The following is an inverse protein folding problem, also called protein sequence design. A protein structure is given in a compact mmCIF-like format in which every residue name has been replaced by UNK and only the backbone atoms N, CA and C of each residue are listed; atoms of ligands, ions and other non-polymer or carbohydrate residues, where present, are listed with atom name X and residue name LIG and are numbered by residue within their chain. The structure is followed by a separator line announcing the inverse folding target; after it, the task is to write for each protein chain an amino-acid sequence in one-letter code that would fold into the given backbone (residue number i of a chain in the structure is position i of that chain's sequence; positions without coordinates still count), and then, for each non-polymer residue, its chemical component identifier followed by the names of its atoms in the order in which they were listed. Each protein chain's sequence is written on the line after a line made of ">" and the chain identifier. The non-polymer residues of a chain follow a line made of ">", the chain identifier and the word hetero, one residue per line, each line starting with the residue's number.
data_IF_895077227353
#
_entry.id   IF_895077227353
#
_cell.length_a   1.000
_cell.length_b   1.000
_cell.length_c   1.000
_cell.angle_alpha   90.00
_cell.angle_beta   90.00
_cell.angle_gamma   90.00
#
_symmetry.space_group_name_H-M   'P 1'
#
loop_
_entity.id
_entity.type
_entity.pdbx_description
1 polymer ?
#
# COMPACT_ATOMS: atom_id res chain seq x y z
N UNK A 1 -25.98 39.22 -12.09
CA UNK A 1 -25.83 38.40 -12.60
C UNK A 1 -26.22 37.93 -13.54
N UNK A 2 -25.81 37.74 -14.64
CA UNK A 2 -26.78 37.26 -15.98
C UNK A 2 -26.79 36.08 -16.08
N UNK A 3 -27.87 35.65 -16.60
CA UNK A 3 -28.57 34.22 -16.56
C UNK A 3 -28.61 33.91 -18.71
N UNK A 4 -28.47 32.63 -18.63
CA UNK A 4 -29.53 32.15 -20.30
C UNK A 4 -30.78 32.67 -19.92
N UNK A 5 -32.21 32.93 -20.64
CA UNK A 5 -33.54 32.79 -20.68
C UNK A 5 -33.57 31.59 -21.25
N UNK A 6 -33.23 30.94 -21.49
CA UNK A 6 -33.80 29.55 -22.12
C UNK A 6 -33.12 28.31 -20.68
N UNK A 7 -32.16 28.50 -20.53
CA UNK A 7 -31.29 27.38 -19.12
C UNK A 7 -31.60 27.88 -18.02
N UNK A 8 -31.54 28.98 -17.72
CA UNK A 8 -31.06 29.96 -16.40
C UNK A 8 -30.12 29.90 -16.29
N UNK A 9 -29.24 28.94 -16.47
CA UNK A 9 -27.89 28.75 -16.34
C UNK A 9 -27.00 30.21 -16.40
N UNK A 10 -26.20 30.15 -16.05
CA UNK A 10 -24.55 31.38 -15.61
C UNK A 10 -24.50 31.66 -17.70
N UNK A 11 -24.78 33.23 -17.92
CA UNK A 11 -24.28 32.89 -19.23
C UNK A 11 -22.59 33.43 -19.20
N UNK A 12 -22.00 33.74 -18.49
CA UNK A 12 -20.68 33.54 -18.36
C UNK A 12 -20.33 31.93 -18.68
N UNK A 13 -20.71 30.84 -18.91
CA UNK A 13 -20.59 29.51 -19.05
C UNK A 13 -20.72 28.91 -20.29
N UNK A 14 -21.67 29.88 -20.72
CA UNK A 14 -22.19 29.62 -22.19
C UNK A 14 -20.83 30.29 -23.19
N UNK A 15 -19.73 30.35 -22.63
CA UNK A 15 -18.58 30.61 -23.55
C UNK A 15 -18.25 29.86 -24.98
N UNK A 16 -19.43 30.52 -26.22
CA UNK A 16 -19.48 29.50 -27.33
C UNK A 16 -20.04 28.14 -27.24
N UNK A 17 -20.59 27.87 -26.32
CA UNK A 17 -21.68 26.41 -25.79
C UNK A 17 -23.00 26.44 -26.10
N UNK A 18 -24.16 25.79 -26.62
CA UNK A 18 -25.33 25.37 -26.45
C UNK A 18 -25.73 25.49 -24.69
N UNK A 19 -26.88 25.53 -25.00
CA UNK A 19 -27.82 25.16 -23.48
C UNK A 19 -27.51 23.70 -23.00
N UNK A 20 -27.93 22.51 -24.71
CA UNK A 20 -27.49 21.28 -23.94
C UNK A 20 -26.24 20.61 -23.86
N UNK A 21 -24.92 21.64 -24.13
CA UNK A 21 -23.52 21.72 -24.30
C UNK A 21 -23.28 21.87 -22.65
N UNK A 22 -23.92 23.09 -21.93
CA UNK A 22 -23.93 23.25 -20.65
C UNK A 22 -24.62 22.57 -19.82
N UNK A 23 -25.26 21.99 -19.95
CA UNK A 23 -25.75 21.19 -19.41
C UNK A 23 -25.40 19.37 -19.10
N UNK A 24 -24.36 18.95 -20.20
CA UNK A 24 -23.88 17.79 -20.28
C UNK A 24 -22.40 18.20 -19.48
N UNK A 25 -21.63 19.47 -19.88
CA UNK A 25 -20.68 19.68 -18.87
C UNK A 25 -20.90 19.75 -16.96
N UNK A 26 -22.31 19.97 -17.40
CA UNK A 26 -22.68 19.95 -15.67
C UNK A 26 -22.88 18.75 -15.28
N UNK A 27 -23.13 17.66 -15.98
CA UNK A 27 -23.50 16.92 -15.49
C UNK A 27 -21.76 15.90 -15.64
N UNK A 28 -20.91 16.22 -16.66
CA UNK A 28 -19.59 15.81 -16.26
C UNK A 28 -19.09 16.33 -15.02
N UNK A 29 -18.95 17.35 -14.86
CA UNK A 29 -18.50 17.89 -13.82
C UNK A 29 -19.00 17.55 -12.03
N UNK A 30 -20.46 17.16 -11.80
CA UNK A 30 -20.81 16.58 -11.11
C UNK A 30 -20.00 15.15 -10.72
N UNK A 31 -20.42 14.36 -12.06
CA UNK A 31 -19.66 12.88 -11.91
C UNK A 31 -18.18 12.74 -11.77
N UNK A 32 -17.32 13.50 -12.08
CA UNK A 32 -16.01 13.66 -11.73
C UNK A 32 -16.13 14.18 -10.64
N UNK A 33 -16.74 15.18 -9.62
CA UNK A 33 -16.11 15.91 -8.45
C UNK A 33 -16.62 13.95 -7.44
N UNK A 34 -17.89 13.41 -7.75
CA UNK A 34 -18.25 12.23 -6.62
C UNK A 34 -17.08 11.12 -7.42
N UNK A 35 -16.39 11.15 -8.22
CA UNK A 35 -15.39 10.03 -8.30
C UNK A 35 -14.01 11.33 -7.41
N UNK A 36 -13.48 11.84 -7.33
CA UNK A 36 -12.94 12.49 -7.08
C UNK A 36 -12.99 12.48 -5.30
N UNK A 37 -14.15 12.88 -4.73
CA UNK A 37 -14.67 12.01 -3.72
C UNK A 37 -14.28 10.91 -3.07
N UNK A 38 -14.83 9.93 -3.90
CA UNK A 38 -14.88 8.71 -3.55
C UNK A 38 -12.88 8.05 -3.63
N UNK A 39 -12.34 8.96 -4.76
CA UNK A 39 -10.92 8.12 -4.54
C UNK A 39 -9.91 9.05 -3.65
N UNK A 40 -10.62 10.51 -2.91
CA UNK A 40 -9.93 11.04 -1.58
C UNK A 40 -9.98 10.24 -0.48
N UNK A 41 -11.15 9.35 -0.43
CA UNK A 41 -11.39 8.67 0.59
C UNK A 41 -10.40 7.55 0.79
N UNK A 42 -9.83 6.93 -0.43
CA UNK A 42 -8.45 6.18 0.15
C UNK A 42 -7.36 6.34 0.04
N UNK A 43 -7.05 7.87 -0.76
CA UNK A 43 -5.74 8.26 -1.09
C UNK A 43 -5.79 9.30 0.02
N UNK A 44 -4.41 9.15 0.96
CA UNK A 44 -3.86 10.22 1.87
C UNK A 44 -3.11 11.23 1.33
N UNK A 45 -3.12 12.37 1.99
CA UNK A 45 -2.48 13.40 1.52
C UNK A 45 -0.83 14.04 1.92
N UNK A 46 0.25 13.45 1.75
CA UNK A 46 1.51 14.17 2.58
C UNK A 46 1.05 15.36 3.21
N UNK A 47 1.54 15.38 4.62
CA UNK A 47 1.34 16.72 5.30
C UNK A 47 2.65 17.93 5.18
N UNK A 48 3.56 17.42 4.60
CA UNK A 48 4.60 18.23 3.80
C UNK A 48 4.54 18.48 2.60
N UNK A 49 4.22 17.70 1.97
CA UNK A 49 4.27 18.28 0.01
C UNK A 49 3.36 17.85 -0.77
N UNK A 50 2.31 17.34 -0.01
CA UNK A 50 0.97 17.02 -0.29
C UNK A 50 0.64 15.92 -1.27
N UNK A 51 1.37 15.35 -2.01
CA UNK A 51 1.42 14.55 -2.73
C UNK A 51 0.78 13.10 -2.27
N UNK A 52 -0.29 12.85 -3.11
CA UNK A 52 -0.78 11.33 -2.72
C UNK A 52 -0.13 10.33 -2.26
N UNK A 53 -0.57 9.38 -1.36
CA UNK A 53 0.20 8.60 -0.61
C UNK A 53 -1.23 7.16 -0.42
N UNK A 54 -1.15 6.00 -0.97
CA UNK A 54 -1.74 4.96 -0.87
C UNK A 54 -1.30 3.76 0.17
N UNK A 55 -1.83 3.52 1.10
CA UNK A 55 -1.11 2.02 1.78
C UNK A 55 -0.69 1.33 1.38
N UNK A 56 0.35 0.98 1.95
CA UNK A 56 1.01 -0.13 1.54
C UNK A 56 0.65 -1.18 2.51
N UNK A 57 0.24 -2.53 2.07
CA UNK A 57 -0.71 -3.29 3.10
C UNK A 57 0.52 -3.76 4.40
N UNK A 58 -0.73 -4.15 5.47
CA UNK A 58 -0.68 -3.89 6.73
C UNK A 58 -0.06 -3.07 7.90
N UNK A 59 0.54 -1.83 7.41
CA UNK A 59 1.28 -1.15 8.42
C UNK A 59 0.62 0.49 8.22
N UNK A 60 0.10 1.02 9.20
CA UNK A 60 -1.01 2.28 9.36
C UNK A 60 0.63 3.18 9.18
N UNK A 61 1.75 3.04 9.70
CA UNK A 61 2.82 4.23 9.36
C UNK A 61 3.56 4.83 8.20
N UNK A 62 2.81 5.84 7.41
CA UNK A 62 2.68 5.49 6.06
C UNK A 62 4.48 6.26 5.84
N UNK A 63 5.40 6.18 4.93
CA UNK A 63 6.53 7.39 4.43
C UNK A 63 6.19 7.81 3.11
N UNK A 64 6.12 9.02 3.04
CA UNK A 64 6.40 9.76 1.66
C UNK A 64 7.40 9.73 0.91
N UNK A 65 7.83 10.24 -0.32
CA UNK A 65 8.96 9.80 -1.31
C UNK A 65 9.81 11.22 -0.36
N UNK A 66 8.90 12.56 0.22
CA UNK A 66 9.94 13.67 0.43
C UNK A 66 10.72 13.47 2.09
N UNK A 67 10.80 12.25 2.18
CA UNK A 67 10.90 11.59 3.93
C UNK A 67 10.19 11.40 5.06
N UNK A 68 9.10 12.77 4.96
CA UNK A 68 8.19 12.83 6.14
C UNK A 68 7.35 11.30 6.15
N UNK A 69 6.54 11.28 7.30
CA UNK A 69 6.07 10.05 8.02
C UNK A 69 4.71 10.63 8.67
N UNK A 70 3.98 9.74 8.27
CA UNK A 70 2.45 10.06 9.05
C UNK A 70 1.36 8.81 9.23
N UNK A 71 0.62 9.01 9.85
CA UNK A 71 0.11 8.60 10.29
C UNK A 71 -0.92 7.66 9.53
N UNK A 72 -1.64 7.03 8.67
CA UNK A 72 -3.04 6.46 7.77
C UNK A 72 -4.31 6.88 8.62
N UNK A 73 -4.26 6.89 10.01
CA UNK A 73 -5.77 6.80 10.84
C UNK A 73 -5.90 8.30 10.76
N UNK A 74 -5.02 9.34 11.34
CA UNK A 74 -4.85 10.33 12.06
C UNK A 74 -4.96 11.65 11.02
N UNK A 75 -3.38 11.08 9.73
CA UNK A 75 -3.40 12.16 9.26
C UNK A 75 -2.47 12.69 9.47
N UNK A 76 -1.63 12.46 11.41
CA UNK A 76 -0.77 13.23 11.84
C UNK A 76 0.95 13.16 11.35
N UNK A 77 1.19 14.11 11.60
CA UNK A 77 3.14 13.64 11.44
C UNK A 77 3.25 12.89 12.56
N UNK A 78 4.46 12.40 12.26
CA UNK A 78 4.69 10.89 13.22
C UNK A 78 5.98 11.03 13.16
N UNK A 79 6.98 10.82 13.92
CA UNK A 79 8.67 10.37 14.09
C UNK A 79 8.59 8.94 14.70
N UNK A 80 8.67 7.75 13.60
CA UNK A 80 9.09 6.25 14.09
C UNK A 80 7.66 5.84 14.15
N UNK A 81 7.61 5.11 15.71
CA UNK A 81 6.44 4.61 16.16
C UNK A 81 6.00 4.92 17.77
N UNK A 82 6.02 5.87 17.70
CA UNK A 82 5.67 6.94 19.36
C UNK A 82 3.90 6.90 19.09
N UNK A 83 4.02 7.36 17.90
CA UNK A 83 2.10 7.70 17.93
C UNK A 83 1.40 6.07 17.88
N UNK A 84 1.71 5.10 17.90
CA UNK A 84 1.23 3.38 17.79
C UNK A 84 1.42 3.37 19.11
N UNK A 85 0.01 2.82 19.48
CA UNK A 85 -0.07 2.54 21.15
C UNK A 85 0.33 0.92 20.97
N UNK A 86 0.98 0.77 22.10
CA UNK A 86 1.58 -0.62 22.36
C UNK A 86 0.77 -1.48 23.10
N UNK A 87 -0.49 -0.85 24.18
CA UNK A 87 -1.28 -1.85 24.79
C UNK A 87 -1.41 -3.41 23.96
N UNK A 88 -1.78 -4.39 24.69
CA UNK A 88 -2.22 -5.63 24.33
C UNK A 88 -4.04 -5.45 23.55
N UNK A 89 -4.63 -6.10 22.77
CA UNK A 89 -5.91 -5.60 22.17
C UNK A 89 -5.90 -6.36 21.79
N UNK A 90 -7.62 -6.61 21.57
CA UNK A 90 -8.11 -7.47 21.03
C UNK A 90 -8.34 -6.85 19.21
N UNK A 91 -8.17 -7.74 17.90
CA UNK A 91 -8.07 -6.94 16.76
C UNK A 91 -9.48 -6.18 16.67
N UNK A 92 -9.17 -5.49 16.04
CA UNK A 92 -10.02 -4.22 15.64
C UNK A 92 -10.63 -3.43 16.88
N UNK A 93 -10.52 -3.63 18.20
CA UNK A 93 -10.96 -2.47 18.97
C UNK A 93 -10.19 -1.83 19.21
N UNK A 94 -10.50 -0.41 19.44
CA UNK A 94 -9.89 0.86 20.77
C UNK A 94 -9.33 0.51 21.43
N UNK A 95 -8.39 1.11 21.66
CA UNK A 95 -7.47 0.99 23.48
C UNK A 95 -8.75 1.84 24.27
N UNK A 96 -8.81 1.37 25.67
CA UNK A 96 -9.37 1.76 26.37
C UNK A 96 -8.43 2.56 27.32
N UNK A 97 -7.17 2.41 27.54
CA UNK A 97 -5.87 2.59 28.52
C UNK A 97 -5.24 4.27 27.88
N UNK A 98 -5.45 4.49 26.11
CA UNK A 98 -5.11 5.75 25.88
C UNK A 98 -5.59 5.71 24.16
N UNK A 99 -5.50 7.46 24.08
CA UNK A 99 -5.67 7.90 22.85
C UNK A 99 -4.86 7.71 21.84
N UNK A 100 -3.77 6.92 21.54
CA UNK A 100 -2.96 6.66 20.28
C UNK A 100 -3.23 5.75 19.19
N UNK A 101 -3.21 6.06 18.23
CA UNK A 101 -4.06 4.72 16.67
C UNK A 101 -3.11 3.52 17.44
N UNK A 102 -3.94 2.76 16.08
CA UNK A 102 -3.55 1.46 16.35
C UNK A 102 -2.34 1.03 15.05
N UNK A 103 -1.35 0.69 15.27
CA UNK A 103 -0.83 0.08 14.16
C UNK A 103 -0.85 -1.06 13.52
N UNK A 104 -1.72 -1.73 13.17
CA UNK A 104 -1.87 -2.90 12.86
C UNK A 104 -3.48 -2.65 12.39
N UNK A 105 -4.30 -1.80 12.93
CA UNK A 105 -5.97 -2.25 12.32
C UNK A 105 -6.39 -1.90 10.87
N UNK A 106 -6.92 -2.21 10.28
CA UNK A 106 -7.13 -2.37 9.30
C UNK A 106 -8.53 -1.57 8.90
N UNK A 107 -8.22 0.27 8.73
CA UNK A 107 -9.07 0.83 8.02
C UNK A 107 -10.04 0.49 6.79
N UNK A 108 -9.37 0.03 6.07
CA UNK A 108 -10.22 -0.83 4.45
C UNK A 108 -12.06 -0.66 4.80
N UNK A 109 -12.55 -1.30 5.85
CA UNK A 109 -13.85 -1.35 6.28
C UNK A 109 -14.80 -0.26 6.63
N UNK A 110 -13.61 0.92 7.05
CA UNK A 110 -14.19 2.42 7.19
C UNK A 110 -13.99 3.27 6.02
N UNK A 111 -12.98 2.71 5.13
CA UNK A 111 -12.77 3.73 3.71
C UNK A 111 -13.73 3.28 2.44
N UNK A 112 -14.35 1.61 3.05
CA UNK A 112 -15.03 1.77 2.08
C UNK A 112 -16.72 1.84 2.48
N UNK A 113 -17.08 2.12 3.76
CA UNK A 113 -18.14 2.37 4.53
C UNK A 113 -18.25 4.47 3.73
N UNK A 114 -16.89 4.87 4.16
CA UNK A 114 -16.83 6.01 3.63
C UNK A 114 -17.50 6.22 2.03
N UNK A 115 -16.58 5.63 1.18
CA UNK A 115 -17.18 5.48 -0.25
C UNK A 115 -18.11 4.77 -0.55
N UNK A 116 -19.63 4.22 -0.21
CA UNK A 116 -20.61 3.74 -0.06
C UNK A 116 -21.28 4.80 0.46
N UNK A 117 -21.23 5.54 1.32
CA UNK A 117 -21.45 6.92 1.66
C UNK A 117 -21.69 7.95 0.68
N UNK A 118 -20.80 8.58 0.15
CA UNK A 118 -21.05 9.72 -0.93
C UNK A 118 -20.98 8.64 -2.18
N UNK A 119 -21.29 7.61 -2.08
CA UNK A 119 -22.13 7.11 -3.95
C UNK A 119 -23.46 6.97 -3.50
N UNK A 120 -24.30 6.27 -2.16
CA UNK A 120 -25.66 6.33 -1.50
C UNK A 120 -25.78 8.13 -1.44
N UNK A 121 -25.07 8.82 -1.01
CA UNK A 121 -25.76 10.30 -1.06
C UNK A 121 -26.02 11.23 -2.24
N UNK A 122 -24.71 10.88 -3.14
CA UNK A 122 -24.47 10.92 -4.92
C UNK A 122 -25.80 10.89 -5.31
N UNK A 123 -25.96 9.77 -5.13
CA UNK A 123 -27.26 9.04 -5.84
C UNK A 123 -28.98 9.06 -5.42
N UNK A 124 -28.71 9.81 -4.33
CA UNK A 124 -30.07 10.64 -3.91
C UNK A 124 -30.37 11.99 -4.24
N UNK A 125 -28.90 12.72 -4.17
CA UNK A 125 -28.85 13.88 -4.73
C UNK A 125 -29.50 14.04 -6.57
N UNK A 126 -28.96 13.18 -7.13
CA UNK A 126 -28.79 12.78 -8.17
C UNK A 126 -30.52 12.33 -8.51
N UNK A 127 -31.36 11.99 -7.80
CA UNK A 127 -33.02 11.59 -8.00
C UNK A 127 -33.76 13.00 -7.68
N UNK A 128 -33.22 13.32 -6.34
CA UNK A 128 -33.73 14.79 -6.83
C UNK A 128 -33.92 16.09 -7.36
N UNK A 129 -32.36 15.77 -8.50
CA UNK A 129 -32.45 16.77 -9.07
C UNK A 129 -32.89 16.46 -11.07
N UNK A 130 -32.73 15.18 -10.98
CA UNK A 130 -33.11 14.71 -12.20
C UNK A 130 -34.46 14.26 -12.81
N UNK A 131 -35.59 13.75 -11.52
CA UNK A 131 -36.58 12.97 -11.61
C UNK A 131 -35.88 11.93 -12.14
N UNK A 132 -37.12 10.88 -12.45
CA UNK A 132 -37.35 9.18 -12.38
C UNK A 132 -36.66 8.84 -13.63
N UNK A 133 -36.16 9.61 -15.16
CA UNK A 133 -35.49 9.17 -15.90
C UNK A 133 -34.51 9.10 -16.51
N UNK A 134 -33.23 9.84 -15.81
CA UNK A 134 -31.93 9.63 -15.90
C UNK A 134 -31.12 9.55 -14.93
N UNK A 135 -31.18 8.30 -14.73
CA UNK A 135 -30.35 7.85 -13.60
C UNK A 135 -29.23 7.51 -14.09
N UNK A 136 -27.77 7.98 -14.39
CA UNK A 136 -26.64 7.48 -14.58
C UNK A 136 -26.00 7.14 -13.58
N UNK A 137 -25.51 6.05 -13.70
CA UNK A 137 -24.64 5.28 -12.05
C UNK A 137 -23.50 5.87 -12.24
N UNK A 138 -23.22 6.60 -11.18
CA UNK A 138 -21.47 7.15 -10.77
C UNK A 138 -20.68 6.11 -9.76
N UNK A 139 -19.49 6.28 -10.37
CA UNK A 139 -18.52 4.50 -9.66
C UNK A 139 -18.52 3.78 -10.52
N UNK A 140 -17.52 2.64 -10.07
CA UNK A 140 -17.07 1.23 -10.83
C UNK A 140 -18.73 0.52 -10.48
N UNK A 141 -18.74 -0.32 -11.08
CA UNK A 141 -20.09 -1.99 -11.17
C UNK A 141 -19.71 -2.42 -9.16
N UNK A 142 -20.56 -2.21 -8.67
CA UNK A 142 -20.41 -2.78 -7.33
C UNK A 142 -19.65 -4.34 -7.60
N UNK A 143 -18.46 -4.71 -7.09
CA UNK A 143 -17.91 -5.85 -7.22
C UNK A 143 -18.50 -6.24 -6.04
N UNK A 144 -18.71 -7.57 -6.10
CA UNK A 144 -19.39 -8.13 -5.11
C UNK A 144 -18.61 -8.62 -4.15
N UNK A 145 -18.75 -8.26 -2.95
CA UNK A 145 -17.75 -8.57 -2.17
C UNK A 145 -17.17 -10.47 -1.77
N UNK A 146 -15.82 -10.32 -2.12
CA UNK A 146 -15.34 -11.64 -2.13
C UNK A 146 -15.33 -12.43 -0.66
N UNK A 147 -16.41 -13.25 -0.85
CA UNK A 147 -16.69 -13.99 0.20
C UNK A 147 -15.78 -14.30 0.85
N UNK A 148 -15.24 -13.75 2.12
CA UNK A 148 -13.97 -14.49 2.55
C UNK A 148 -13.93 -15.67 2.66
N UNK A 149 -13.24 -16.75 2.32
CA UNK A 149 -13.22 -17.90 2.08
C UNK A 149 -12.70 -18.46 3.22
N UNK A 150 -13.20 -19.05 4.42
CA UNK A 150 -12.82 -19.14 5.50
C UNK A 150 -11.67 -20.30 5.44
N UNK A 151 -10.42 -19.98 6.03
CA UNK A 151 -9.25 -20.89 5.46
C UNK A 151 -9.59 -21.73 6.67
N UNK A 152 -9.84 -23.38 5.48
CA UNK A 152 -10.51 -24.49 5.93
C UNK A 152 -9.23 -24.46 6.57
N UNK A 153 -9.68 -25.47 8.03
CA UNK A 153 -8.87 -25.48 8.77
C UNK A 153 -7.97 -26.93 7.74
N UNK A 154 -6.66 -27.19 7.74
CA UNK A 154 -5.82 -28.09 6.82
C UNK A 154 -6.17 -29.32 8.06
N UNK A 155 -7.21 -30.07 7.34
CA UNK A 155 -7.15 -31.66 8.05
C UNK A 155 -5.69 -31.71 8.30
N UNK A 156 -5.21 -32.53 9.11
CA UNK A 156 -3.47 -32.75 9.27
C UNK A 156 -3.55 -33.95 8.52
N UNK A 157 -2.97 -33.64 7.39
CA UNK A 157 -2.35 -34.92 6.60
C UNK A 157 -1.70 -36.10 7.39
N UNK A 158 -2.21 -37.27 7.51
CA UNK A 158 -1.51 -38.19 8.41
C UNK A 158 -0.23 -38.20 7.67
N UNK A 159 1.07 -37.42 8.73
CA UNK A 159 2.05 -38.25 8.84
C UNK A 159 2.75 -39.23 8.14
N UNK A 160 2.86 -39.85 7.25
CA UNK A 160 3.64 -41.38 7.06
C UNK A 160 4.90 -41.82 8.29
N UNK A 161 4.50 -42.94 8.99
CA UNK A 161 5.02 -43.12 10.33
C UNK A 161 6.19 -43.34 9.86
N UNK A 162 6.98 -43.70 8.35
CA UNK A 162 7.76 -44.29 7.96
C UNK A 162 8.77 -43.45 7.23
N UNK A 163 9.19 -42.62 7.67
CA UNK A 163 10.39 -41.68 7.32
C UNK A 163 11.55 -41.89 8.29
N UNK A 164 12.22 -42.93 7.70
CA UNK A 164 13.96 -43.06 8.69
C UNK A 164 14.42 -42.14 8.60
N UNK A 165 14.35 -40.84 9.55
CA UNK A 165 15.48 -39.70 9.71
C UNK A 165 16.69 -40.13 9.57
N UNK A 166 17.39 -39.79 8.90
CA UNK A 166 18.91 -40.12 8.64
C UNK A 166 19.66 -39.48 9.62
N UNK A 167 19.68 -40.48 10.70
CA UNK A 167 20.70 -40.33 11.90
C UNK A 167 22.12 -39.10 11.49
N UNK A 168 21.72 -38.34 11.32
CA UNK A 168 23.11 -37.47 11.25
C UNK A 168 24.31 -38.35 12.53
N UNK A 169 25.76 -38.19 12.34
CA UNK A 169 26.99 -38.85 12.93
C UNK A 169 27.31 -37.87 13.83
N UNK A 170 27.12 -37.48 15.01
CA UNK A 170 28.00 -36.51 15.54
C UNK A 170 28.84 -35.74 15.21
N UNK A 171 29.20 -34.64 14.75
CA UNK A 171 30.07 -33.68 14.33
C UNK A 171 30.74 -33.69 15.38
N UNK A 172 32.51 -33.62 15.66
CA UNK A 172 32.61 -32.83 16.59
C UNK A 172 32.77 -31.88 16.75
N UNK A 173 32.55 -31.29 17.26
CA UNK A 173 32.79 -29.20 17.78
C UNK A 173 34.37 -29.04 18.43
N UNK A 174 35.26 -29.28 17.46
CA UNK A 174 36.43 -28.79 17.78
C UNK A 174 36.65 -27.36 17.06
N UNK A 175 36.50 -26.32 17.99
CA UNK A 175 36.93 -24.69 17.93
C UNK A 175 38.04 -24.89 18.60
N UNK A 176 39.35 -24.35 17.71
CA UNK A 176 40.25 -24.32 17.78
C UNK A 176 40.24 -22.99 18.92
N UNK A 177 40.98 -23.24 20.17
CA UNK A 177 41.19 -22.10 21.05
C UNK A 177 41.74 -21.09 20.32
N UNK A 178 41.64 -19.92 19.69
CA UNK A 178 42.18 -18.57 19.45
C UNK A 178 41.57 -17.80 20.47
N UNK A 179 43.70 -17.79 21.16
CA UNK A 179 43.37 -16.71 22.24
C UNK A 179 42.67 -14.89 21.83
N UNK A 180 42.28 -14.66 21.94
CA UNK A 180 41.58 -13.16 21.54
C UNK A 180 42.27 -12.37 22.19
N UNK A 181 42.78 -11.27 21.43
CA UNK A 181 44.25 -10.00 21.28
C UNK A 181 43.04 -9.28 22.86
N UNK A 182 44.37 -8.77 23.89
CA UNK A 182 43.83 -7.52 24.57
C UNK A 182 43.21 -6.01 24.05
N UNK A 183 42.02 -6.25 24.31
CA UNK A 183 41.14 -4.52 24.16
C UNK A 183 41.84 -3.52 24.91
N UNK A 184 42.93 -2.61 24.03
CA UNK A 184 43.02 -1.19 24.87
C UNK A 184 42.39 -0.48 24.91
N UNK A 185 42.46 0.71 25.83
CA UNK A 185 41.56 1.39 25.60
C UNK A 185 41.37 2.50 25.02
N UNK A 186 40.89 2.94 23.73
CA UNK A 186 40.36 3.92 23.13
C UNK A 186 41.22 5.21 23.36
N UNK A 187 42.17 5.99 22.37
CA UNK A 187 42.21 7.37 22.13
C UNK A 187 42.10 7.62 21.10
N UNK A 188 41.33 8.60 20.91
CA UNK A 188 40.63 9.58 19.54
C UNK A 188 41.65 9.56 18.29
N UNK A 189 42.28 9.44 17.84
CA UNK A 189 42.73 9.89 16.32
C UNK A 189 43.23 8.76 15.21
N UNK A 190 41.76 8.38 14.15
CA UNK A 190 41.82 7.98 12.89
C UNK A 190 41.97 8.90 12.22
N UNK A 191 42.58 9.67 10.94
CA UNK A 191 42.26 9.94 9.76
C UNK A 191 41.37 9.43 8.90
N UNK A 192 39.97 9.20 8.72
CA UNK A 192 39.79 8.22 7.51
C UNK A 192 40.08 8.71 6.16
N UNK A 193 41.22 7.55 5.78
CA UNK A 193 41.94 7.59 4.41
C UNK A 193 40.60 6.61 3.39
N UNK A 194 39.76 7.16 3.04
CA UNK A 194 38.73 6.42 2.02
C UNK A 194 39.56 6.09 0.86
N UNK A 195 40.53 4.81 0.93
CA UNK A 195 41.31 4.72 -0.73
C UNK A 195 39.79 2.44 -0.76
N UNK A 196 40.10 2.57 -2.10
CA UNK A 196 39.30 1.16 -2.26
C UNK A 196 40.23 0.41 -1.64
N UNK A 197 39.39 -0.54 -1.02
CA UNK A 197 39.72 -1.43 -0.47
C UNK A 197 39.28 -2.62 -1.48
N UNK A 198 40.15 -3.77 -2.28
CA UNK A 198 40.06 -4.91 -2.52
C UNK A 198 38.66 -6.34 -2.37
N UNK A 199 37.69 -6.07 -2.77
CA UNK A 199 36.94 -7.22 -2.12
C UNK A 199 37.86 -8.35 -2.17
N UNK A 200 37.67 -9.32 -0.57
CA UNK A 200 38.56 -10.68 -1.06
C UNK A 200 37.71 -11.25 -1.95
N UNK A 201 38.52 -12.58 -2.61
CA UNK A 201 38.64 -13.19 -3.27
C UNK A 201 37.75 -14.46 -2.66
N UNK A 202 36.65 -14.69 -3.42
CA UNK A 202 35.75 -15.99 -2.74
C UNK A 202 36.05 -17.11 -4.24
N UNK A 203 35.93 -18.41 -3.65
CA UNK A 203 36.48 -19.36 -4.59
C UNK A 203 35.52 -20.02 -4.88
N UNK A 204 35.27 -20.60 -6.26
CA UNK A 204 33.76 -20.90 -6.53
C UNK A 204 33.34 -22.73 -6.01
N UNK A 205 32.64 -22.37 -5.49
CA UNK A 205 32.14 -23.73 -4.40
C UNK A 205 31.83 -24.97 -5.57
N UNK A 206 32.29 -26.24 -4.94
CA UNK A 206 32.10 -27.11 -5.90
C UNK A 206 30.73 -27.90 -6.54
N UNK A 207 30.79 -28.15 -7.67
CA UNK A 207 28.97 -28.60 -8.03
C UNK A 207 28.28 -29.56 -7.69
N UNK A 208 27.41 -29.72 -6.45
CA UNK A 208 27.13 -30.39 -6.18
C UNK A 208 25.78 -30.47 -7.11
N UNK A 209 25.38 -31.44 -8.02
CA UNK A 209 24.27 -32.05 -8.37
C UNK A 209 23.43 -32.18 -7.48
N UNK A 210 22.74 -31.80 -7.25
CA UNK A 210 21.10 -32.56 -6.28
C UNK A 210 20.04 -32.17 -7.05
N UNK A 211 19.93 -33.64 -7.02
CA UNK A 211 18.77 -34.15 -8.11
C UNK A 211 17.57 -34.14 -7.21
N UNK A 212 16.46 -32.86 -7.73
CA UNK A 212 15.10 -32.81 -7.24
C UNK A 212 14.03 -32.92 -8.60
N UNK A 213 13.49 -33.91 -8.60
CA UNK A 213 12.49 -34.06 -9.84
C UNK A 213 11.34 -32.83 -9.26
N UNK A 214 10.89 -31.61 -10.17
CA UNK A 214 9.69 -30.75 -10.32
C UNK A 214 8.81 -31.91 -10.57
N UNK A 215 7.85 -31.90 -10.38
CA UNK A 215 6.87 -32.00 -11.69
C UNK A 215 6.34 -30.84 -12.17
N UNK A 216 6.32 -30.64 -13.65
CA UNK A 216 5.86 -29.50 -14.32
C UNK A 216 4.86 -29.22 -14.35
N UNK A 217 4.36 -28.51 -13.27
CA UNK A 217 2.72 -27.68 -13.20
C UNK A 217 3.02 -26.72 -14.39
N UNK A 218 2.01 -26.79 -15.64
CA UNK A 218 2.32 -26.06 -16.41
C UNK A 218 0.59 -24.83 -16.22
N UNK A 219 1.48 -23.59 -15.77
CA UNK A 219 0.89 -22.50 -15.17
C UNK A 219 0.68 -21.61 -17.24
N UNK A 220 -0.24 -21.24 -17.67
CA UNK A 220 -0.46 -20.18 -18.70
C UNK A 220 0.28 -19.25 -18.03
N UNK A 221 1.50 -18.83 -18.26
CA UNK A 221 1.70 -17.43 -17.47
C UNK A 221 1.85 -16.45 -18.73
N UNK A 222 0.50 -15.69 -19.70
CA UNK A 222 0.50 -14.88 -20.47
C UNK A 222 1.83 -13.33 -19.84
N UNK A 223 3.25 -13.73 -20.25
CA UNK A 223 4.11 -12.58 -19.70
C UNK A 223 4.07 -11.24 -21.32
N UNK A 224 2.84 -10.52 -21.06
CA UNK A 224 2.83 -9.31 -21.65
C UNK A 224 2.46 -8.52 -20.57
N UNK A 225 3.62 -6.94 -19.67
CA UNK A 225 3.31 -6.24 -19.09
C UNK A 225 4.46 -5.34 -19.62
N UNK A 226 4.66 -4.44 -20.08
CA UNK A 226 5.62 -4.09 -20.62
C UNK A 226 6.35 -3.18 -19.36
N UNK A 227 7.64 -3.23 -18.69
CA UNK A 227 8.12 -2.97 -17.61
C UNK A 227 8.46 -1.13 -18.37
N UNK A 228 8.54 -0.29 -18.02
CA UNK A 228 9.00 1.03 -17.88
C UNK A 228 10.22 1.63 -17.61
N UNK A 229 11.13 1.47 -17.61
CA UNK A 229 12.07 2.48 -16.95
C UNK A 229 12.01 4.02 -17.17
N UNK A 230 11.68 4.56 -16.19
CA UNK A 230 11.74 6.10 -16.91
C UNK A 230 12.92 6.16 -16.46
N UNK A 231 13.27 7.84 -17.28
CA UNK A 231 14.67 8.36 -17.48
C UNK A 231 15.59 8.37 -16.31
N UNK A 232 17.05 8.00 -16.05
CA UNK A 232 18.07 8.02 -15.52
C UNK A 232 18.27 9.37 -15.53
N UNK A 233 18.87 10.27 -14.08
CA UNK A 233 19.34 11.41 -13.99
C UNK A 233 20.70 11.65 -13.99
N UNK A 234 21.57 12.68 -15.61
CA UNK A 234 22.69 12.33 -15.96
C UNK A 234 23.16 13.21 -14.94
N UNK A 235 24.02 12.62 -14.32
CA UNK A 235 25.10 13.53 -13.58
C UNK A 235 25.75 14.87 -14.62
N UNK A 236 25.84 15.78 -14.22
CA UNK A 236 26.39 17.09 -15.22
C UNK A 236 27.65 17.17 -14.30
N UNK A 237 28.81 17.02 -14.91
CA UNK A 237 30.20 17.83 -13.86
C UNK A 237 30.29 18.67 -14.79
#
# INVERSE_FOLDING_TARGET
>A
QETCRKCQGLWKEHMNLTCEQLAEKDDIKYRTSIEEKMTAARIRKCHKCGTGLIKSEGCNRMSCRCGAQMCYLCRAAINGYDHFCQHPRSPGAPCQDCAKCSLWTDPTEDDEKIIQEIQKEAEEEQRKKNGENSFKRIGPPAEKPMEKIQRIEVIPRPVPQNLHQPRMPPYPFMHPPFPLPPVRPMYNNIPLNIGPIPAPYVPPLPNMRVNYDFPQINVQLEHNLPMHFGPQPRHRF
#
